data_IF_621898474726
#
_entry.id   IF_621898474726
#
_cell.length_a   1.000
_cell.length_b   1.000
_cell.length_c   1.000
_cell.angle_alpha   90.00
_cell.angle_beta   90.00
_cell.angle_gamma   90.00
#
_symmetry.space_group_name_H-M   'P 1'
#
loop_
_entity.id
_entity.type
_entity.pdbx_description
1 polymer ?
#
# COMPACT_ATOMS: atom_id res chain seq x y z
N UNK A 1 0.99 -9.99 21.26
CA UNK A 1 -0.33 -9.70 21.77
C UNK A 1 -0.92 -8.34 20.60
N UNK A 2 -1.72 -9.01 19.87
CA UNK A 2 -2.28 -8.10 19.06
C UNK A 2 -2.97 -6.73 19.99
N UNK A 3 -2.65 -5.55 19.77
CA UNK A 3 -2.93 -4.24 20.21
C UNK A 3 -4.21 -3.33 19.10
N UNK A 4 -5.13 -3.28 19.62
CA UNK A 4 -5.74 -2.17 19.00
C UNK A 4 -5.28 -0.63 18.68
N UNK A 5 -5.38 0.16 17.07
CA UNK A 5 -4.50 1.20 17.41
C UNK A 5 -5.38 2.21 17.96
N UNK A 6 -5.03 3.52 18.61
CA UNK A 6 -5.30 4.44 18.93
C UNK A 6 -5.95 5.16 18.39
N UNK A 7 -7.00 5.80 18.98
CA UNK A 7 -7.97 7.49 17.97
C UNK A 7 -6.83 7.76 17.25
N UNK A 8 -5.72 8.15 17.62
CA UNK A 8 -4.81 9.23 17.26
C UNK A 8 -3.86 8.47 16.26
N UNK A 9 -3.66 7.36 16.35
CA UNK A 9 -2.77 6.59 15.19
C UNK A 9 -3.86 6.72 14.44
N UNK A 10 -5.29 6.88 14.19
CA UNK A 10 -5.87 6.08 13.06
C UNK A 10 -6.07 7.35 12.28
N UNK A 11 -5.83 8.68 13.40
CA UNK A 11 -6.46 10.17 13.01
C UNK A 11 -5.21 10.47 11.98
N UNK A 12 -3.65 10.19 12.08
CA UNK A 12 -2.74 10.16 11.57
C UNK A 12 -3.07 9.68 9.96
N UNK A 13 -3.43 8.29 10.21
CA UNK A 13 -3.40 7.53 8.57
C UNK A 13 -4.77 7.92 8.05
N UNK A 14 -5.54 8.54 8.72
CA UNK A 14 -6.84 8.96 7.61
C UNK A 14 -6.30 10.92 7.26
N UNK A 15 -5.17 10.80 7.62
CA UNK A 15 -4.76 12.54 7.48
C UNK A 15 -4.19 12.04 6.15
N UNK A 16 -3.01 11.11 6.28
CA UNK A 16 -2.02 10.92 5.15
C UNK A 16 -2.69 10.57 4.19
N UNK A 17 -3.78 9.36 4.27
CA UNK A 17 -4.73 8.89 2.72
C UNK A 17 -5.61 9.96 2.04
N UNK A 18 -6.48 10.88 2.84
CA UNK A 18 -7.09 12.28 2.19
C UNK A 18 -6.50 13.00 1.84
N UNK A 19 -4.67 12.96 1.89
CA UNK A 19 -3.69 13.43 0.89
C UNK A 19 -3.73 13.13 0.04
N UNK A 20 -3.14 11.62 0.24
CA UNK A 20 -2.93 10.59 -0.99
C UNK A 20 -4.10 10.80 -1.99
N UNK A 21 -5.58 10.45 -1.64
CA UNK A 21 -6.07 10.40 -2.17
C UNK A 21 -6.60 11.91 -3.38
N UNK A 22 -6.39 13.05 -2.46
CA UNK A 22 -6.47 14.40 -3.15
C UNK A 22 -5.12 14.69 -4.62
N UNK A 23 -4.14 13.54 -4.58
CA UNK A 23 -3.37 13.49 -5.43
C UNK A 23 -3.29 12.48 -6.81
N UNK A 24 -4.44 12.29 -6.38
CA UNK A 24 -5.13 10.73 -7.14
C UNK A 24 -3.93 9.67 -7.73
N UNK A 25 -3.11 8.77 -7.20
CA UNK A 25 -1.81 8.33 -7.68
C UNK A 25 -2.46 7.31 -8.72
N UNK A 26 -3.73 6.48 -9.21
CA UNK A 26 -3.78 5.81 -9.82
C UNK A 26 -3.85 6.30 -11.62
N UNK A 27 -3.66 7.78 -11.50
CA UNK A 27 -3.33 8.70 -12.61
C UNK A 27 -1.87 8.48 -13.21
N UNK A 28 -1.07 7.61 -12.44
CA UNK A 28 0.09 7.75 -12.39
C UNK A 28 1.00 6.04 -12.18
N UNK A 29 0.21 5.27 -11.81
CA UNK A 29 1.01 3.75 -11.35
C UNK A 29 -0.62 3.01 -11.97
N UNK A 30 -0.28 2.04 -12.43
CA UNK A 30 -0.45 0.64 -12.46
C UNK A 30 -0.58 -0.74 -11.37
N UNK A 31 -1.40 -1.40 -11.40
CA UNK A 31 -1.48 -2.12 -10.11
C UNK A 31 -0.03 -3.57 -10.24
N UNK A 32 0.37 -3.47 -11.45
CA UNK A 32 1.64 -3.93 -11.55
C UNK A 32 2.96 -2.94 -11.52
N UNK A 33 2.64 -1.57 -11.55
CA UNK A 33 3.81 -0.75 -10.83
C UNK A 33 3.98 -0.96 -9.32
N UNK A 34 4.99 -0.91 -8.98
CA UNK A 34 6.09 -0.78 -7.49
C UNK A 34 6.66 0.60 -7.13
N UNK A 35 6.25 0.78 -5.94
CA UNK A 35 6.67 1.45 -5.27
C UNK A 35 7.53 1.43 -4.05
N UNK A 36 8.70 1.30 -3.66
CA UNK A 36 9.53 0.55 -2.64
C UNK A 36 9.72 1.82 -1.73
N UNK A 37 9.83 1.79 -0.74
CA UNK A 37 10.19 2.70 0.89
C UNK A 37 10.78 1.96 1.91
N UNK A 38 11.85 1.96 1.89
CA UNK A 38 12.79 2.23 2.73
C UNK A 38 12.65 2.60 4.15
N UNK A 39 11.78 2.43 4.75
CA UNK A 39 11.41 2.74 6.07
C UNK A 39 12.46 2.74 7.35
N UNK A 40 12.58 3.96 7.83
CA UNK A 40 13.96 3.96 9.14
C UNK A 40 14.14 3.55 9.94
N UNK A 41 15.20 3.06 9.67
CA UNK A 41 14.96 1.58 11.52
C UNK A 41 14.48 0.16 10.71
N UNK A 42 14.41 0.12 9.28
CA UNK A 42 13.77 -1.42 9.13
C UNK A 42 15.14 -1.91 8.18
N UNK A 43 14.92 -3.25 8.21
CA UNK A 43 15.70 -3.69 7.45
C UNK A 43 15.34 -3.88 6.09
N UNK A 44 14.46 -4.27 5.52
CA UNK A 44 13.80 -4.84 4.22
C UNK A 44 12.59 -3.24 3.83
N UNK A 45 12.73 -3.12 2.40
CA UNK A 45 11.74 -2.18 2.45
C UNK A 45 10.12 -2.84 2.52
N UNK A 46 8.90 -1.53 2.32
CA UNK A 46 7.61 -2.03 1.70
C UNK A 46 7.22 -1.59 0.18
N UNK A 47 6.47 -2.80 -0.35
CA UNK A 47 6.05 -2.57 -1.37
C UNK A 47 5.04 -2.26 -1.89
N UNK A 48 4.49 -1.08 -2.59
CA UNK A 48 3.14 -0.27 -2.67
C UNK A 48 3.18 -0.81 -4.19
N UNK A 49 1.65 -1.33 -4.54
CA UNK A 49 0.91 -1.28 -5.82
C UNK A 49 -0.33 -0.51 -5.75
N UNK A 50 -0.53 0.08 -7.00
CA UNK A 50 -1.42 1.00 -6.68
C UNK A 50 -3.22 0.73 -7.19
N UNK A 51 -3.88 0.58 -7.35
CA UNK A 51 -5.22 -0.23 -7.91
C UNK A 51 -5.71 1.10 -8.18
N UNK A 52 -6.31 1.69 -9.46
CA UNK A 52 -7.71 2.07 -9.74
C UNK A 52 -7.73 2.31 -11.37
N UNK A 53 -6.45 2.32 -12.17
CA UNK A 53 -6.23 3.02 -13.62
C UNK A 53 -7.32 2.83 -14.33
N UNK A 54 -7.51 1.43 -14.06
CA UNK A 54 -9.10 0.89 -14.86
C UNK A 54 -10.39 1.25 -14.37
N UNK A 55 -10.16 2.34 -13.43
CA UNK A 55 -11.78 2.85 -12.62
C UNK A 55 -12.70 1.95 -11.99
N UNK A 56 -12.37 0.67 -11.95
CA UNK A 56 -13.41 -0.52 -11.24
C UNK A 56 -13.01 -0.76 -10.05
N UNK A 57 -12.12 -0.40 -9.36
CA UNK A 57 -11.60 -0.29 -8.28
C UNK A 57 -10.49 0.29 -7.50
N UNK A 58 -10.19 1.45 -6.81
CA UNK A 58 -9.47 2.31 -6.34
C UNK A 58 -9.29 1.41 -4.80
N UNK A 59 -7.23 1.67 -4.35
CA UNK A 59 -6.63 1.31 -3.15
C UNK A 59 -5.52 1.43 -3.50
N UNK A 60 -4.48 0.72 -2.25
CA UNK A 60 -3.21 0.93 -2.82
C UNK A 60 -2.99 -0.19 -1.36
N UNK A 61 -2.17 -1.28 -1.86
CA UNK A 61 -1.58 -2.54 -1.16
C UNK A 61 -0.71 -2.59 -0.59
N UNK A 62 -0.12 -2.78 0.42
CA UNK A 62 1.31 -2.49 1.02
C UNK A 62 1.68 -3.62 1.69
N UNK A 63 2.39 -4.00 1.11
CA UNK A 63 3.42 -5.84 1.27
C UNK A 63 4.85 -5.58 1.71
N UNK A 64 5.10 -5.99 2.97
CA UNK A 64 5.97 -6.14 3.79
C UNK A 64 7.29 -6.86 3.52
N UNK A 65 8.41 -6.52 3.56
CA UNK A 65 9.60 -6.94 3.33
C UNK A 65 9.71 -7.91 1.91
N UNK A 66 10.75 -8.52 1.46
CA UNK A 66 10.72 -9.15 0.38
C UNK A 66 9.98 -10.70 0.25
N UNK A 67 9.55 -11.16 1.54
CA UNK A 67 8.35 -12.44 1.54
C UNK A 67 6.85 -11.67 1.02
N UNK A 68 6.49 -10.38 1.26
CA UNK A 68 5.17 -9.71 0.86
C UNK A 68 5.60 -9.28 -0.58
N UNK A 69 7.00 -8.79 -0.74
CA UNK A 69 7.26 -8.56 -2.78
C UNK A 69 6.70 -10.18 -3.65
N UNK A 70 7.37 -11.32 -2.51
CA UNK A 70 6.84 -12.59 -3.37
C UNK A 70 5.45 -12.68 -3.29
N UNK A 71 4.39 -12.66 -2.77
CA UNK A 71 3.02 -12.13 -2.06
C UNK A 71 2.71 -12.05 -3.25
N UNK A 72 2.88 -10.39 -3.95
CA UNK A 72 2.51 -9.58 -4.90
C UNK A 72 2.75 -10.18 -5.71
N UNK A 73 4.17 -10.90 -6.01
CA UNK A 73 4.45 -11.07 -7.39
C UNK A 73 3.40 -12.23 -7.76
N UNK A 74 3.11 -12.85 -6.95
CA UNK A 74 2.33 -14.54 -7.22
C UNK A 74 0.78 -13.78 -7.26
N UNK A 75 0.22 -12.77 -6.86
CA UNK A 75 -1.03 -12.19 -6.77
C UNK A 75 -0.92 -11.15 -8.23
N UNK A 76 0.07 -10.60 -8.52
CA UNK A 76 0.20 -10.18 -9.87
C UNK A 76 -0.09 -11.40 -11.26
N UNK A 77 0.48 -12.51 -10.82
CA UNK A 77 0.56 -13.44 -12.12
C UNK A 77 -0.79 -14.23 -12.15
N UNK A 78 -1.23 -14.12 -11.14
CA UNK A 78 -2.62 -14.75 -10.79
C UNK A 78 -3.71 -15.02 -12.02
N UNK A 79 -4.22 -15.85 -12.37
CA UNK A 79 -5.04 -16.23 -13.24
C UNK A 79 -4.40 -16.04 -14.84
N UNK A 80 -3.32 -15.98 -15.08
CA UNK A 80 -1.98 -16.17 -16.11
C UNK A 80 -1.96 -17.75 -16.62
N UNK A 81 -1.30 -18.39 -17.38
CA UNK A 81 -0.82 -19.46 -17.83
C UNK A 81 0.02 -19.69 -16.92
N UNK A 82 1.33 -19.80 -16.16
CA UNK A 82 1.83 -20.05 -14.71
C UNK A 82 1.30 -20.00 -13.83
N UNK A 83 0.07 -19.21 -13.35
CA UNK A 83 -0.62 -18.38 -12.17
C UNK A 83 -1.32 -19.30 -11.30
N UNK A 84 -0.87 -18.86 -10.05
CA UNK A 84 -2.49 -19.78 -9.18
C UNK A 84 -3.47 -18.83 -9.79
N UNK A 85 -4.46 -19.79 -9.44
CA UNK A 85 -6.47 -19.60 -9.23
C UNK A 85 -6.16 -18.41 -8.94
N UNK A 86 -6.81 -17.00 -8.95
CA UNK A 86 -6.76 -15.83 -8.69
C UNK A 86 -7.35 -15.91 -6.55
N UNK A 87 -8.49 -16.81 -6.64
CA UNK A 87 -9.13 -17.10 -5.10
C UNK A 87 -7.90 -17.76 -4.32
N UNK A 88 -7.30 -18.38 -5.15
CA UNK A 88 -6.40 -19.05 -4.18
C UNK A 88 -4.72 -17.96 -3.77
N UNK A 89 -4.49 -17.10 -4.79
CA UNK A 89 -3.38 -16.33 -4.71
C UNK A 89 -4.12 -15.20 -3.49
N UNK A 90 -5.48 -14.61 -3.65
CA UNK A 90 -5.98 -14.08 -2.85
C UNK A 90 -5.87 -14.12 -1.26
N UNK A 91 -5.98 -15.79 -1.02
CA UNK A 91 -6.38 -15.86 0.01
C UNK A 91 -4.89 -16.19 0.80
N UNK A 92 -3.49 -16.85 -0.02
CA UNK A 92 -2.27 -16.46 0.36
C UNK A 92 -1.18 -15.95 0.55
N UNK A 93 -1.99 -14.59 0.47
CA UNK A 93 -1.49 -13.14 0.69
C UNK A 93 -1.29 -13.01 1.91
N UNK A 94 -0.51 -11.97 2.27
CA UNK A 94 -0.42 -11.34 3.41
C UNK A 94 0.38 -9.84 3.02
N UNK A 95 -1.02 -8.88 3.19
CA UNK A 95 -0.76 -7.56 2.66
C UNK A 95 -1.57 -6.33 3.75
N UNK A 96 -1.20 -4.88 3.53
CA UNK A 96 -2.55 -4.61 4.22
C UNK A 96 -2.81 -3.36 2.83
N UNK A 97 -4.21 -3.50 3.04
CA UNK A 97 -4.91 -2.51 1.76
C UNK A 97 -5.51 -1.32 2.21
N UNK A 98 -5.39 -0.20 1.74
CA UNK A 98 -6.32 0.96 1.72
C UNK A 98 -7.17 0.91 0.70
N UNK A 99 -8.56 1.00 1.09
CA UNK A 99 -9.62 1.16 -0.08
C UNK A 99 -10.44 2.88 -0.24
N UNK A 100 -10.86 3.01 -1.21
CA UNK A 100 -11.82 4.56 -1.49
C UNK A 100 -12.91 3.28 -2.33
N UNK A 101 -14.18 3.15 -1.68
CA UNK A 101 -14.93 2.75 -1.93
C UNK A 101 -16.44 3.91 -1.60
N UNK A 102 -17.34 2.76 -1.11
CA UNK A 102 -19.00 3.05 -0.93
C UNK A 102 -18.53 2.86 0.80
N UNK A 103 -20.06 2.99 1.28
CA UNK A 103 -20.21 3.03 3.00
C UNK A 103 -20.32 1.69 3.47
N UNK A 104 -21.04 1.16 2.51
CA UNK A 104 -21.44 -0.44 3.14
C UNK A 104 -20.34 -1.27 2.81
N UNK A 105 -18.86 -0.55 2.40
CA UNK A 105 -17.49 -1.84 1.94
C UNK A 105 -16.98 -1.63 3.81
N UNK A 106 -17.13 -0.81 4.48
CA UNK A 106 -16.61 -0.03 5.56
C UNK A 106 -16.56 -0.75 7.01
N UNK A 107 -15.76 -1.81 7.31
CA UNK A 107 -15.81 -2.50 8.22
C UNK A 107 -16.41 -1.81 9.70
N UNK A 108 -17.73 -1.85 10.66
CA UNK A 108 -17.93 -1.56 11.64
C UNK A 108 -17.20 -0.76 12.63
N UNK A 109 -16.13 -1.02 12.74
CA UNK A 109 -15.32 -0.73 13.97
C UNK A 109 -14.40 0.36 13.18
N UNK A 110 -13.93 0.59 12.09
CA UNK A 110 -13.71 1.60 11.89
C UNK A 110 -14.73 2.60 11.04
N UNK A 111 -15.77 2.66 10.99
CA UNK A 111 -17.18 3.37 11.00
C UNK A 111 -17.35 3.42 12.36
N UNK A 112 -17.26 3.14 13.41
CA UNK A 112 -16.79 3.50 14.66
C UNK A 112 -15.60 4.56 15.04
N UNK A 113 -14.60 4.97 14.63
CA UNK A 113 -13.90 5.31 14.13
C UNK A 113 -13.29 6.72 13.72
N UNK A 114 -14.06 6.96 12.34
CA UNK A 114 -14.59 7.70 11.58
C UNK A 114 -15.38 8.49 12.07
N UNK A 115 -16.70 7.97 12.71
CA UNK A 115 -17.57 8.96 13.53
C UNK A 115 -16.96 9.45 14.55
N UNK A 116 -16.06 8.84 15.39
CA UNK A 116 -15.32 9.88 16.50
C UNK A 116 -14.03 10.92 15.85
N UNK A 117 -13.41 10.37 14.61
CA UNK A 117 -12.79 11.31 14.71
C UNK A 117 -13.42 12.46 13.74
N UNK A 118 -14.59 12.42 13.26
CA UNK A 118 -15.66 13.45 12.56
C UNK A 118 -15.57 13.68 11.45
N UNK A 119 -14.76 12.99 10.78
CA UNK A 119 -14.48 12.42 9.38
C UNK A 119 -15.74 12.54 8.22
N UNK A 120 -16.03 13.21 7.50
CA UNK A 120 -17.08 13.57 6.58
C UNK A 120 -16.80 13.01 5.14
N UNK A 121 -17.38 11.47 4.84
CA UNK A 121 -17.36 11.68 3.41
C UNK A 121 -18.63 11.44 2.86
N UNK A 122 -19.09 12.07 1.61
CA UNK A 122 -19.71 12.48 0.97
C UNK A 122 -20.08 11.85 -0.64
N UNK A 123 -21.21 10.76 -1.22
CA UNK A 123 -21.15 9.97 -2.11
C UNK A 123 -20.56 9.10 -2.47
N UNK A 124 -20.87 8.16 -3.58
CA UNK A 124 -20.29 7.05 -3.75
C UNK A 124 -19.06 6.69 -3.91
N UNK A 125 -18.43 5.92 -3.68
CA UNK A 125 -16.88 5.77 -4.02
C UNK A 125 -15.99 6.63 -2.74
N UNK A 126 -16.32 7.94 -2.21
CA UNK A 126 -16.10 8.35 -1.22
C UNK A 126 -15.32 7.69 -0.02
N UNK A 127 -15.41 6.87 0.57
CA UNK A 127 -15.56 6.24 1.96
C UNK A 127 -14.23 5.51 1.54
N UNK A 128 -13.32 5.91 3.27
CA UNK A 128 -11.66 5.28 3.08
C UNK A 128 -11.62 4.35 4.00
N UNK A 129 -11.05 3.10 3.73
CA UNK A 129 -11.14 1.96 4.65
C UNK A 129 -9.85 0.94 4.31
N UNK A 130 -9.62 -0.15 5.47
CA UNK A 130 -8.10 -0.35 5.43
C UNK A 130 -8.85 -1.95 5.47
N UNK A 131 -7.90 -2.99 4.68
CA UNK A 131 -7.71 -4.35 5.56
C UNK A 131 -6.21 -4.84 5.51
N UNK A 132 -6.48 -5.26 6.84
CA UNK A 132 -5.12 -6.21 6.69
C UNK A 132 -5.40 -7.80 6.24
N UNK A 133 -4.56 -8.35 5.32
CA UNK A 133 -4.55 -9.69 4.99
C UNK A 133 -3.36 -10.84 5.56
N UNK A 134 -3.97 -12.00 6.31
CA UNK A 134 -2.91 -12.77 6.42
C UNK A 134 -3.47 -14.21 5.94
N UNK A 135 -1.89 -14.93 5.68
CA UNK A 135 -2.32 -16.08 4.70
C UNK A 135 -3.00 -17.32 5.14
N UNK A 136 -4.36 -17.72 4.95
CA UNK A 136 -5.43 -18.10 5.33
C UNK A 136 -6.53 -17.75 5.94
N UNK A 137 -6.41 -16.70 6.71
CA UNK A 137 -7.40 -15.93 7.55
C UNK A 137 -8.17 -15.19 6.80
N UNK A 138 -9.09 -14.27 6.97
CA UNK A 138 -10.27 -13.78 6.58
C UNK A 138 -9.51 -12.31 7.15
N UNK A 139 -9.81 -10.92 6.14
CA UNK A 139 -9.14 -9.91 6.69
C UNK A 139 -9.96 -9.16 7.79
N UNK A 140 -8.51 -8.23 8.05
CA UNK A 140 -9.67 -7.75 9.71
C UNK A 140 -8.99 -6.20 9.46
N UNK A 141 -9.32 -5.68 10.37
CA UNK A 141 -8.92 -4.33 10.84
C UNK A 141 -7.81 -3.87 11.29
N UNK A 142 -6.48 -3.28 10.29
CA UNK A 142 -5.36 -2.85 11.14
C UNK A 142 -4.77 -2.69 12.16
N UNK A 143 -3.99 -3.37 13.32
CA UNK A 143 -3.59 -3.10 14.59
C UNK A 143 -2.91 -2.22 14.71
N UNK A 144 -2.55 -1.86 15.58
CA UNK A 144 -1.81 -0.53 16.00
C UNK A 144 -0.43 -0.50 15.65
N UNK A 145 0.52 -1.73 15.43
CA UNK A 145 1.84 -1.70 14.48
C UNK A 145 1.42 -1.62 13.01
N UNK A 146 0.59 -2.01 12.54
CA UNK A 146 0.64 -2.11 10.81
C UNK A 146 -0.61 -0.49 10.95
N UNK A 147 -0.59 0.08 11.57
CA UNK A 147 -1.46 1.43 10.88
C UNK A 147 -0.51 2.17 11.09
N UNK A 148 0.75 1.87 12.36
CA UNK A 148 1.59 3.17 12.38
C UNK A 148 3.30 2.95 11.49
N UNK A 149 2.93 1.43 10.95
CA UNK A 149 4.14 1.26 9.48
C UNK A 149 2.97 1.83 7.95
N UNK A 150 1.48 1.63 8.29
CA UNK A 150 1.09 1.82 6.73
C UNK A 150 1.33 3.46 6.84
N UNK A 151 0.74 4.47 7.96
CA UNK A 151 1.37 5.67 7.93
C UNK A 151 2.45 6.14 7.69
N UNK A 152 3.36 5.89 8.17
CA UNK A 152 5.16 6.02 7.81
C UNK A 152 5.23 5.91 6.17
N UNK A 153 4.66 4.46 5.90
CA UNK A 153 5.09 4.25 4.14
C UNK A 153 4.38 5.28 3.01
N UNK A 154 3.09 5.14 3.23
CA UNK A 154 2.01 6.60 3.00
C UNK A 154 2.84 7.74 3.02
N UNK A 155 3.37 8.21 3.61
CA UNK A 155 3.87 9.79 4.34
C UNK A 155 4.77 9.49 2.79
N UNK A 156 5.79 8.27 2.96
CA UNK A 156 6.66 7.88 1.62
C UNK A 156 5.87 8.09 0.25
N UNK A 157 5.01 7.11 0.37
CA UNK A 157 4.11 7.40 -0.57
C UNK A 157 3.82 8.72 -1.59
N UNK A 158 3.35 9.54 -0.86
CA UNK A 158 2.67 10.88 -1.09
C UNK A 158 3.99 11.62 -1.40
N UNK A 159 5.32 11.34 -1.41
CA UNK A 159 6.23 12.03 -2.14
C UNK A 159 6.31 11.71 -3.27
N UNK A 160 6.59 10.26 -3.00
CA UNK A 160 6.70 9.72 -4.51
C UNK A 160 6.13 9.99 -5.66
N UNK A 161 4.64 9.88 -4.86
CA UNK A 161 3.72 9.99 -6.16
C UNK A 161 3.88 11.69 -6.62
N UNK A 162 4.05 12.46 -5.85
CA UNK A 162 4.25 14.13 -6.10
C UNK A 162 5.09 14.44 -6.80
N UNK A 163 5.96 13.72 -6.70
CA UNK A 163 7.50 13.51 -7.86
C UNK A 163 7.10 13.55 -9.20
N UNK A 164 6.47 12.33 -9.37
CA UNK A 164 6.16 11.50 -10.75
C UNK A 164 5.05 12.55 -10.79
N UNK A 165 4.30 12.95 -10.70
CA UNK A 165 3.42 13.96 -10.71
C UNK A 165 3.96 15.38 -10.94
N UNK A 166 4.68 15.91 -10.27
CA UNK A 166 5.66 17.28 -10.64
C UNK A 166 6.34 16.82 -12.36
N UNK A 167 7.04 15.41 -12.38
CA UNK A 167 8.08 15.17 -13.43
C UNK A 167 9.60 15.29 -12.90
N UNK A 168 9.69 15.38 -11.63
CA UNK A 168 10.45 15.15 -11.21
C UNK A 168 11.61 14.11 -11.09
N UNK A 169 10.92 13.04 -11.21
CA UNK A 169 11.41 11.42 -11.69
C UNK A 169 10.77 11.17 -13.01
N UNK A 170 11.19 10.02 -13.75
CA UNK A 170 10.69 9.46 -14.76
C UNK A 170 11.55 7.78 -14.01
N UNK A 171 10.15 6.74 -14.46
CA UNK A 171 10.17 5.47 -14.13
C UNK A 171 10.36 4.65 -15.22
N UNK A 172 10.73 3.88 -15.91
CA UNK A 172 10.53 2.72 -16.70
C UNK A 172 9.70 1.43 -16.25
N UNK A 173 8.44 1.80 -16.07
CA UNK A 173 7.72 0.79 -15.23
C UNK A 173 7.17 -0.56 -16.44
N UNK A 174 7.37 -0.65 -18.21
CA UNK A 174 7.33 -0.77 -19.05
C UNK A 174 8.93 -2.49 -18.77
N UNK A 175 9.91 -1.76 -18.52
CA UNK A 175 11.23 -2.23 -18.70
C UNK A 175 11.20 -3.23 -16.97
N UNK A 176 10.11 -2.84 -16.02
CA UNK A 176 10.65 -3.46 -14.62
C UNK A 176 11.46 -2.38 -13.62
N UNK A 177 11.53 -1.12 -13.84
CA UNK A 177 11.96 -0.23 -12.76
C UNK A 177 10.79 -0.32 -11.83
N UNK A 178 11.45 -0.03 -10.57
CA UNK A 178 10.52 -0.01 -9.86
C UNK A 178 11.32 1.77 -8.70
N UNK A 179 10.14 2.09 -8.30
CA UNK A 179 9.97 4.00 -7.89
C UNK A 179 10.82 3.14 -6.39
N UNK A 180 12.15 3.98 -6.05
CA UNK A 180 12.41 3.66 -5.10
C UNK A 180 12.98 5.03 -3.84
N UNK A 181 12.82 4.64 -2.67
CA UNK A 181 12.34 6.08 -1.38
C UNK A 181 13.21 5.49 -0.31
N UNK A 182 14.24 6.22 -0.10
CA UNK A 182 15.01 5.58 0.26
C UNK A 182 15.93 6.61 1.60
N UNK A 183 15.44 6.40 2.97
CA UNK A 183 16.04 7.50 3.93
C UNK A 183 17.85 6.67 4.02
N UNK A 184 18.71 7.65 3.83
CA UNK A 184 19.80 7.76 3.72
C UNK A 184 20.56 8.46 5.52
N UNK A 185 21.06 7.67 6.12
CA UNK A 185 21.11 7.85 7.59
C UNK A 185 22.15 8.57 7.57
N UNK A 186 23.50 8.77 6.67
CA UNK A 186 24.61 9.42 6.44
C UNK A 186 24.32 10.93 6.65
N UNK A 187 23.27 11.47 5.45
CA UNK A 187 23.07 12.56 5.22
C UNK A 187 22.05 13.35 5.84
N UNK A 188 21.25 12.38 6.41
CA UNK A 188 20.00 12.06 6.90
C UNK A 188 18.32 13.10 6.48
N UNK A 189 18.68 12.63 4.74
CA UNK A 189 17.98 13.28 3.38
C UNK A 189 17.45 11.70 3.02
N UNK A 190 16.44 11.82 2.49
CA UNK A 190 15.83 11.00 1.60
C UNK A 190 15.91 11.17 0.29
N UNK A 191 16.17 10.23 -0.47
CA UNK A 191 16.91 9.85 -1.88
C UNK A 191 15.38 9.32 -2.56
N UNK A 192 15.10 9.97 -3.79
CA UNK A 192 14.87 8.52 -4.70
C UNK A 192 15.48 8.35 -6.05
N UNK A 193 15.02 7.44 -6.55
CA UNK A 193 15.90 6.89 -7.64
C UNK A 193 14.64 5.78 -8.30
N UNK A 194 14.82 6.06 -9.68
CA UNK A 194 14.21 4.46 -10.65
C UNK A 194 15.09 3.90 -10.69
N UNK A 195 15.15 2.63 -10.45
CA UNK A 195 15.59 1.35 -10.93
C UNK A 195 15.45 -0.25 -10.62
N UNK A 196 15.80 -1.29 -11.30
CA UNK A 196 15.50 -2.45 -11.11
C UNK A 196 15.46 -2.66 -10.02
N UNK A 197 14.48 -4.06 -8.99
CA UNK A 197 14.66 -4.23 -8.15
C UNK A 197 15.84 -5.94 -8.10
N UNK A 198 16.69 -5.72 -6.81
CA UNK A 198 17.81 -6.48 -7.40
C UNK A 198 17.66 -8.22 -7.21
N UNK A 199 17.94 -8.96 -8.03
CA UNK A 199 17.39 -10.32 -8.29
C UNK A 199 17.47 -10.95 -6.40
N UNK A 200 15.92 -11.77 -5.66
CA UNK A 200 15.67 -11.95 -4.92
C UNK A 200 15.28 -13.51 -5.14
N UNK A 201 16.06 -14.24 -4.94
CA UNK A 201 15.78 -16.10 -4.79
C UNK A 201 14.89 -16.14 -3.21
N UNK A 202 13.87 -16.63 -3.47
CA UNK A 202 13.23 -17.10 -2.29
C UNK A 202 13.45 -18.54 -2.80
N UNK A 203 14.11 -19.42 -1.73
CA UNK A 203 14.17 -20.60 -1.47
C UNK A 203 12.91 -21.20 -0.99
N UNK A 204 11.89 -21.89 -1.61
CA UNK A 204 10.88 -22.44 -1.15
C UNK A 204 11.13 -23.24 -0.15
N UNK A 205 10.91 -24.17 0.92
CA UNK A 205 10.85 -25.29 1.38
C UNK A 205 10.68 -26.31 0.63
#
# INVERSE_FOLDING_TARGET
MRKEASLEQWKELYEVTLNLKALEPWHYFGSEDLVAIALQGEEEPVFMSIMGMMGSCYGISMYEGMEGFCDFDMVARAGGEDGLPVPYAMMEQSCITWYVGDREEVPEDQRKVIKKLELGFRGKGQWQYFYSFAKGYMPFTPDAREVSVLTEAFKGLFMATRAVKEKRISVDFEHGEVLWRVYNAETEEWNMFAGPLSPYERNYP
#
